data_IF_182881813517
#
_entry.id   IF_182881813517
#
_cell.length_a   1.000
_cell.length_b   1.000
_cell.length_c   1.000
_cell.angle_alpha   90.00
_cell.angle_beta   90.00
_cell.angle_gamma   90.00
#
_symmetry.space_group_name_H-M   'P 1'
#
loop_
_entity.id
_entity.type
_entity.pdbx_description
1 polymer ?
#
# COMPACT_ATOMS: atom_id res chain seq x y z
N UNK A 1 -19.87 14.84 -1.39
CA UNK A 1 -19.77 14.59 -2.87
C UNK A 1 -18.33 13.94 -2.77
N UNK A 2 -17.30 14.76 -2.47
CA UNK A 2 -15.93 14.56 -3.31
C UNK A 2 -15.71 13.48 -2.12
N UNK A 3 -16.06 13.23 -0.93
CA UNK A 3 -15.24 11.55 0.05
C UNK A 3 -16.00 10.30 -1.02
N UNK A 4 -17.14 10.46 -1.12
CA UNK A 4 -17.54 9.24 -1.90
C UNK A 4 -16.85 8.82 -3.25
N UNK A 5 -16.28 9.97 -4.17
CA UNK A 5 -15.60 9.88 -5.09
C UNK A 5 -14.10 9.11 -4.86
N UNK A 6 -13.33 9.83 -3.99
CA UNK A 6 -11.94 9.40 -3.23
C UNK A 6 -12.07 7.50 -3.24
N UNK A 7 -13.33 7.23 -2.27
CA UNK A 7 -13.59 5.88 -1.72
C UNK A 7 -13.93 5.12 -3.66
N UNK A 8 -14.48 5.51 -4.01
CA UNK A 8 -14.90 4.91 -5.56
C UNK A 8 -13.63 5.02 -6.40
N UNK A 9 -12.75 5.95 -6.50
CA UNK A 9 -11.34 5.57 -7.23
C UNK A 9 -10.39 4.79 -6.21
N UNK A 10 -10.36 4.72 -5.34
CA UNK A 10 -9.39 3.50 -4.74
C UNK A 10 -10.21 2.16 -4.80
N UNK A 11 -11.49 1.56 -5.03
CA UNK A 11 -12.37 0.20 -5.27
C UNK A 11 -12.33 0.21 -7.22
N UNK A 12 -12.50 1.28 -7.79
CA UNK A 12 -12.20 1.26 -9.16
C UNK A 12 -10.41 0.89 -9.64
N UNK A 13 -9.61 1.98 -9.05
CA UNK A 13 -8.14 1.07 -8.87
C UNK A 13 -7.91 0.00 -8.63
N UNK A 14 -8.43 -0.69 -7.67
CA UNK A 14 -8.32 -2.68 -7.02
C UNK A 14 -8.88 -3.01 -7.87
N UNK A 15 -10.07 -2.53 -9.01
CA UNK A 15 -10.66 -3.42 -9.92
C UNK A 15 -9.65 -3.65 -10.90
N UNK A 16 -9.21 -2.12 -11.52
CA UNK A 16 -8.51 -2.22 -12.77
C UNK A 16 -6.89 -3.58 -12.20
N UNK A 17 -6.61 -3.45 -10.80
CA UNK A 17 -4.97 -3.91 -11.08
C UNK A 17 -5.81 -6.14 -10.64
N UNK A 18 -7.13 -6.02 -10.68
CA UNK A 18 -7.60 -7.71 -10.99
C UNK A 18 -7.66 -7.35 -12.83
N UNK A 19 -8.40 -6.75 -12.91
CA UNK A 19 -8.33 -6.79 -14.14
C UNK A 19 -7.60 -6.85 -15.39
N UNK A 20 -5.92 -6.42 -14.64
CA UNK A 20 -4.26 -6.39 -15.04
C UNK A 20 -4.23 -7.91 -14.79
N UNK A 21 -4.50 -8.54 -13.44
CA UNK A 21 -3.64 -9.86 -13.21
C UNK A 21 -4.28 -10.94 -14.40
N UNK A 22 -5.67 -10.64 -14.68
CA UNK A 22 -6.07 -11.76 -15.70
C UNK A 22 -5.55 -11.37 -17.05
N UNK A 23 -4.77 -11.06 -17.02
CA UNK A 23 -3.85 -11.04 -18.42
C UNK A 23 -3.09 -12.05 -18.62
N UNK A 24 -3.14 -13.39 -19.02
CA UNK A 24 -2.19 -14.50 -18.84
C UNK A 24 -0.99 -14.27 -19.75
N UNK A 25 -0.95 -13.51 -20.87
CA UNK A 25 0.83 -12.97 -21.32
C UNK A 25 1.43 -11.99 -20.80
N UNK A 26 1.20 -11.27 -19.85
CA UNK A 26 1.87 -10.28 -18.89
C UNK A 26 3.34 -11.00 -18.47
N UNK A 27 4.60 -10.53 -18.30
CA UNK A 27 5.60 -10.91 -18.01
C UNK A 27 5.50 -11.17 -16.27
N UNK A 28 4.20 -10.75 -15.40
CA UNK A 28 3.96 -10.85 -13.90
C UNK A 28 3.74 -12.21 -14.24
N UNK A 29 3.68 -12.88 -14.90
CA UNK A 29 3.38 -14.53 -14.56
C UNK A 29 4.39 -15.19 -14.68
N UNK A 30 5.47 -14.72 -15.38
CA UNK A 30 6.82 -15.18 -15.10
C UNK A 30 7.60 -14.80 -14.25
N UNK A 31 7.40 -14.24 -13.13
CA UNK A 31 7.87 -14.07 -11.60
C UNK A 31 7.22 -14.94 -11.20
N UNK A 32 8.80 -15.53 -10.44
CA UNK A 32 8.72 -17.20 -9.69
C UNK A 32 8.35 -16.73 -8.60
N UNK A 33 8.98 -15.69 -7.76
CA UNK A 33 9.43 -15.41 -6.18
C UNK A 33 8.19 -13.86 -6.22
N UNK A 34 7.34 -14.78 -4.57
CA UNK A 34 6.14 -13.98 -4.34
C UNK A 34 6.46 -12.59 -3.83
N UNK A 35 7.70 -11.90 -3.62
CA UNK A 35 7.93 -11.08 -3.03
C UNK A 35 8.40 -10.10 -4.66
N UNK A 36 8.84 -10.63 -5.63
CA UNK A 36 8.94 -9.99 -6.59
C UNK A 36 7.59 -9.57 -7.39
N UNK A 37 6.87 -10.57 -6.78
CA UNK A 37 5.37 -10.24 -8.06
C UNK A 37 4.87 -9.49 -6.96
N UNK A 38 4.84 -9.25 -5.80
CA UNK A 38 4.35 -8.31 -4.92
C UNK A 38 4.26 -7.21 -4.63
N UNK A 39 6.02 -6.40 -5.44
CA UNK A 39 6.44 -5.69 -6.05
C UNK A 39 5.90 -4.95 -7.08
N UNK A 40 5.91 -5.98 -7.64
CA UNK A 40 5.34 -5.44 -9.44
C UNK A 40 3.68 -5.54 -9.33
N UNK A 41 3.30 -5.99 -8.43
CA UNK A 41 1.92 -5.53 -8.29
C UNK A 41 1.24 -4.03 -7.47
N UNK A 42 2.33 -3.61 -6.17
CA UNK A 42 2.50 -2.52 -5.95
C UNK A 42 2.68 -1.28 -7.01
N UNK A 43 3.14 -1.35 -7.32
CA UNK A 43 4.47 -0.59 -8.66
C UNK A 43 3.36 -0.46 -9.44
N UNK A 44 2.33 -1.37 -9.94
CA UNK A 44 1.46 -1.54 -10.97
C UNK A 44 0.23 -0.49 -10.25
N UNK A 45 0.21 -0.69 -8.88
CA UNK A 45 -0.77 -0.26 -8.18
C UNK A 45 -0.69 1.59 -8.49
N UNK A 46 0.21 1.81 -8.11
CA UNK A 46 0.98 2.98 -7.69
C UNK A 46 0.55 3.89 -8.97
N UNK A 47 1.20 2.79 -10.13
CA UNK A 47 1.32 3.67 -11.85
C UNK A 47 -0.22 4.37 -11.93
N UNK A 48 -1.32 3.74 -11.44
CA UNK A 48 -2.67 3.79 -11.68
C UNK A 48 -3.19 5.84 -11.33
N UNK A 49 -2.28 6.17 -10.14
CA UNK A 49 -2.49 7.26 -9.35
C UNK A 49 -1.90 8.60 -10.60
N UNK A 50 -1.05 7.98 -11.53
CA UNK A 50 -0.25 9.48 -12.65
C UNK A 50 -1.34 10.26 -12.98
N UNK A 51 -2.86 10.26 -13.36
CA UNK A 51 -3.56 10.66 -14.09
C UNK A 51 -3.86 11.80 -12.56
N UNK A 52 -3.71 11.19 -11.93
CA UNK A 52 -4.62 12.05 -10.59
C UNK A 52 -3.37 12.44 -9.78
N UNK A 53 -2.14 12.53 -9.83
CA UNK A 53 -1.25 12.91 -8.63
C UNK A 53 -1.60 14.02 -8.34
N UNK A 54 -1.48 15.45 -8.63
CA UNK A 54 -1.88 16.36 -8.62
C UNK A 54 -3.01 16.79 -7.62
N UNK A 55 -3.56 16.29 -7.75
CA UNK A 55 -5.24 15.83 -6.58
C UNK A 55 -5.05 15.13 -5.25
N UNK A 56 -3.92 13.75 -5.48
CA UNK A 56 -3.80 12.76 -4.84
C UNK A 56 -3.12 13.25 -3.48
N UNK A 57 -3.33 14.28 -3.54
CA UNK A 57 -2.68 14.76 -1.86
C UNK A 57 -3.73 15.02 -0.87
N UNK A 58 -4.99 15.88 -1.60
CA UNK A 58 -5.82 16.47 -1.11
C UNK A 58 -6.84 15.50 -0.62
N UNK A 59 -6.67 13.94 -1.93
CA UNK A 59 -7.95 13.00 -1.66
C UNK A 59 -7.33 11.86 -0.95
N UNK A 60 -5.86 11.86 -0.29
CA UNK A 60 -5.29 11.78 1.05
C UNK A 60 -5.73 12.02 2.61
N UNK A 61 -5.20 13.40 2.24
CA UNK A 61 -6.19 14.26 2.74
C UNK A 61 -7.88 14.32 3.66
N UNK A 62 -8.86 14.02 2.86
CA UNK A 62 -9.93 13.06 2.96
C UNK A 62 -10.11 11.77 3.11
N UNK A 63 -8.92 11.00 3.14
CA UNK A 63 -8.99 9.59 3.77
C UNK A 63 -9.03 9.21 5.44
N UNK A 64 -8.16 10.28 5.80
CA UNK A 64 -7.48 9.88 7.19
C UNK A 64 -8.53 10.75 8.31
N UNK A 65 -9.18 11.35 7.71
CA UNK A 65 -10.78 12.22 8.34
C UNK A 65 -11.68 10.73 9.10
N UNK A 66 -11.70 11.17 10.73
CA UNK A 66 -12.12 10.09 11.30
C UNK A 66 -13.55 9.26 10.98
N UNK A 67 -14.45 10.05 10.05
CA UNK A 67 -15.18 9.58 9.45
C UNK A 67 -15.06 8.98 8.38
N UNK A 68 -13.93 9.06 7.82
CA UNK A 68 -13.78 8.20 6.53
C UNK A 68 -13.01 6.77 6.70
N UNK A 69 -12.05 6.98 8.00
CA UNK A 69 -10.98 6.36 8.16
C UNK A 69 -11.07 5.06 8.68
N UNK A 70 -11.86 4.45 8.75
CA UNK A 70 -12.39 2.88 8.45
C UNK A 70 -12.50 2.35 7.25
N UNK A 71 -13.46 3.58 6.52
CA UNK A 71 -13.74 2.70 5.15
C UNK A 71 -12.54 2.47 4.37
N UNK A 72 -12.05 3.49 4.40
CA UNK A 72 -10.19 3.78 3.71
C UNK A 72 -9.12 3.18 4.14
N UNK A 73 -9.42 2.22 5.47
CA UNK A 73 -8.54 1.27 6.06
C UNK A 73 -8.79 -0.13 5.77
N UNK A 74 -9.93 0.05 5.43
CA UNK A 74 -10.60 -1.75 4.72
C UNK A 74 -10.94 -1.58 3.19
N UNK A 75 -10.75 -0.32 2.60
CA UNK A 75 -9.78 -0.37 0.85
C UNK A 75 -8.40 -0.88 1.33
N UNK A 76 -7.80 -0.67 1.93
CA UNK A 76 -6.36 -0.54 1.88
C UNK A 76 -5.71 -1.86 2.25
N UNK A 77 -6.84 -2.52 3.63
CA UNK A 77 -6.69 -3.95 3.78
C UNK A 77 -6.92 -4.57 2.88
N UNK A 78 -8.31 -4.68 2.08
CA UNK A 78 -8.45 -5.44 0.77
C UNK A 78 -7.71 -5.00 -0.01
N UNK A 79 -6.97 -3.90 -0.39
CA UNK A 79 -6.08 -3.82 -1.55
C UNK A 79 -4.64 -5.07 -0.92
N UNK A 80 -4.03 -5.13 0.23
CA UNK A 80 -2.75 -5.72 1.06
C UNK A 80 -3.32 -7.43 0.38
N UNK A 81 -4.81 -7.49 0.82
CA UNK A 81 -5.34 -8.98 0.47
C UNK A 81 -4.94 -9.55 -0.50
N UNK A 82 -5.29 -8.51 -1.33
CA UNK A 82 -5.79 -8.69 -3.28
C UNK A 82 -4.12 -8.76 -3.72
N UNK A 83 -3.10 -8.40 -3.53
CA UNK A 83 -1.68 -8.28 -3.58
C UNK A 83 -1.19 -9.42 -3.26
N UNK A 84 -1.36 -9.53 -1.99
CA UNK A 84 -0.77 -11.19 -1.33
C UNK A 84 -1.20 -12.26 -2.37
N UNK A 85 -2.91 -12.06 -2.39
CA UNK A 85 -3.20 -13.56 -3.13
C UNK A 85 -2.77 -13.60 -4.67
N UNK A 86 -2.67 -12.51 -5.32
CA UNK A 86 -1.93 -12.39 -6.47
C UNK A 86 -0.55 -12.86 -6.56
N UNK A 87 0.26 -12.40 -5.51
CA UNK A 87 1.39 -12.93 -5.36
C UNK A 87 2.20 -14.11 -5.18
N UNK A 88 0.88 -14.99 -4.73
CA UNK A 88 0.49 -16.02 -4.57
C UNK A 88 1.09 -17.05 -3.07
N UNK A 89 0.92 -15.64 -1.87
CA UNK A 89 0.79 -16.22 -1.00
C UNK A 89 0.37 -17.31 -0.06
N UNK A 90 1.06 -18.13 0.57
CA UNK A 90 0.70 -19.26 1.40
C UNK A 90 0.61 -18.99 2.42
N UNK A 91 0.93 -17.68 2.83
CA UNK A 91 1.07 -17.94 4.95
C UNK A 91 -0.23 -18.27 5.30
N UNK A 92 -0.13 -18.71 6.56
CA UNK A 92 -1.50 -18.88 7.81
C UNK A 92 -1.09 -18.12 9.27
N UNK A 93 -2.23 -18.01 9.88
CA UNK A 93 -2.20 -17.25 11.09
C UNK A 93 -1.26 -15.91 10.97
N UNK A 94 -0.02 -15.97 12.78
CA UNK A 94 0.44 -14.66 12.49
C UNK A 94 1.35 -14.22 10.89
N UNK A 95 1.57 -14.79 9.88
CA UNK A 95 2.38 -14.70 9.39
C UNK A 95 1.47 -14.03 8.35
N UNK A 96 -0.09 -14.25 8.07
CA UNK A 96 -1.34 -13.91 7.11
C UNK A 96 -1.40 -12.67 7.03
N UNK A 97 -1.44 -12.35 8.96
CA UNK A 97 -1.59 -10.82 9.74
C UNK A 97 -0.46 -9.79 9.45
N UNK A 98 1.18 -10.28 9.81
CA UNK A 98 1.86 -9.50 9.42
C UNK A 98 2.35 -9.40 8.27
N UNK A 99 2.39 -9.96 7.34
CA UNK A 99 2.43 -9.74 6.03
C UNK A 99 1.31 -8.90 4.97
N UNK A 100 0.54 -9.34 5.13
CA UNK A 100 -1.21 -7.94 4.85
C UNK A 100 -0.97 -6.12 5.15
N UNK A 101 -0.31 -6.34 6.96
CA UNK A 101 0.02 -5.26 7.67
C UNK A 101 1.51 -4.53 6.84
N UNK A 102 2.49 -5.16 6.25
CA UNK A 102 3.54 -5.23 5.90
C UNK A 102 3.24 -4.33 4.55
N UNK A 103 2.67 -4.76 3.78
CA UNK A 103 2.05 -4.66 2.18
C UNK A 103 1.58 -3.57 2.27
N UNK A 104 0.76 -3.04 3.14
CA UNK A 104 -0.42 -1.74 3.76
C UNK A 104 0.26 -0.93 3.65
N UNK A 105 1.34 -1.01 4.71
CA UNK A 105 2.57 -0.25 5.23
C UNK A 105 3.50 0.37 3.59
N UNK A 106 4.06 -0.47 2.82
CA UNK A 106 4.82 -0.27 1.95
C UNK A 106 4.15 0.72 1.07
N UNK A 107 2.50 0.06 0.82
CA UNK A 107 1.67 1.01 0.31
C UNK A 107 1.75 2.29 0.34
N UNK A 108 0.74 2.51 1.79
CA UNK A 108 1.24 4.02 1.66
C UNK A 108 2.07 5.23 1.92
N UNK A 109 3.22 4.21 2.55
CA UNK A 109 4.25 5.12 2.53
C UNK A 109 4.79 4.88 0.92
N UNK A 110 4.91 4.43 -0.18
CA UNK A 110 5.04 4.86 -1.03
C UNK A 110 4.17 5.50 -2.14
N UNK A 111 3.18 5.86 -1.61
CA UNK A 111 1.84 6.62 -2.09
C UNK A 111 2.46 7.93 -1.64
N UNK A 112 2.88 8.23 -0.54
CA UNK A 112 3.21 9.48 0.20
C UNK A 112 4.37 10.08 -0.31
N UNK A 113 5.58 9.09 -0.85
CA UNK A 113 6.56 8.94 -1.43
C UNK A 113 6.38 9.59 -2.98
N UNK A 114 5.54 9.23 -3.70
CA UNK A 114 5.19 9.29 -5.14
C UNK A 114 4.69 10.37 -4.81
N UNK A 115 4.10 11.13 -4.22
CA UNK A 115 3.85 12.55 -4.16
C UNK A 115 4.84 13.74 -4.18
N UNK A 116 6.05 13.15 -3.43
CA UNK A 116 7.12 14.06 -4.06
C UNK A 116 8.18 13.80 -4.93
N UNK A 117 8.25 12.84 -5.94
CA UNK A 117 8.64 12.20 -6.79
C UNK A 117 8.44 12.55 -8.13
N UNK A 118 9.42 13.21 -8.74
CA UNK A 118 9.11 14.24 -10.22
C UNK A 118 10.16 13.07 -10.71
N UNK A 119 10.59 12.32 -10.88
CA UNK A 119 11.55 11.14 -11.54
C UNK A 119 10.48 10.71 -12.89
N UNK A 120 11.18 10.50 -13.81
CA UNK A 120 10.06 9.58 -14.99
C UNK A 120 9.45 8.57 -14.76
N UNK A 121 8.26 8.62 -15.19
CA UNK A 121 7.27 7.55 -14.53
C UNK A 121 7.98 7.24 -12.92
N UNK A 122 7.95 7.58 -12.03
CA UNK A 122 8.29 7.63 -10.70
C UNK A 122 8.79 6.66 -10.54
N UNK A 123 10.12 6.83 -11.16
CA UNK A 123 11.45 5.43 -11.18
C UNK A 123 12.03 5.46 -9.73
N UNK A 124 11.85 6.59 -8.84
CA UNK A 124 12.12 6.49 -7.67
C UNK A 124 11.18 5.96 -6.78
N UNK A 125 10.09 5.75 -6.58
CA UNK A 125 8.58 5.34 -6.34
C UNK A 125 8.98 3.74 -6.06
N UNK A 126 9.25 3.64 -7.65
CA UNK A 126 9.55 1.95 -8.38
C UNK A 126 10.72 1.31 -7.39
N UNK A 127 11.92 2.17 -7.05
CA UNK A 127 12.69 1.68 -6.55
C UNK A 127 12.49 1.38 -4.57
N UNK A 128 11.95 2.16 -4.12
CA UNK A 128 11.56 2.49 -3.31
C UNK A 128 10.73 1.39 -2.56
N UNK A 129 9.73 0.71 -3.77
CA UNK A 129 9.06 -0.39 -3.26
C UNK A 129 9.74 -1.41 -3.13
N UNK A 130 10.32 -1.89 -4.68
CA UNK A 130 11.27 -2.87 -4.64
C UNK A 130 12.77 -2.76 -3.35
N UNK A 131 12.82 -1.68 -3.24
CA UNK A 131 13.42 -2.02 -1.56
C UNK A 131 12.87 -2.54 -0.37
N UNK A 132 11.70 -1.83 0.01
CA UNK A 132 11.06 -2.40 1.20
C UNK A 132 10.60 -3.26 0.68
N UNK A 133 9.92 -4.36 -0.04
CA UNK A 133 9.41 -5.40 -0.18
C UNK A 133 10.85 -6.85 0.02
N UNK A 134 12.00 -5.99 -0.67
CA UNK A 134 13.40 -7.38 -0.23
C UNK A 134 13.44 -6.83 1.36
N UNK A 135 13.43 -6.09 1.60
CA UNK A 135 13.62 -5.68 3.16
C UNK A 135 12.64 -6.68 4.02
N UNK A 136 11.38 -6.71 3.59
CA UNK A 136 10.54 -7.74 4.28
C UNK A 136 10.56 -9.06 3.88
N UNK A 137 11.35 -9.11 2.60
CA UNK A 137 11.58 -10.58 2.40
C UNK A 137 13.07 -11.12 3.25
N UNK A 138 14.32 -10.32 3.76
CA UNK A 138 15.48 -10.86 4.02
C UNK A 138 14.91 -10.52 5.58
N UNK A 139 13.78 -10.16 6.02
CA UNK A 139 13.47 -9.81 7.56
C UNK A 139 13.12 -11.06 7.65
N UNK A 140 12.84 -12.43 7.18
CA UNK A 140 12.20 -14.11 7.49
C UNK A 140 11.06 -13.71 8.17
N UNK A 141 10.61 -14.73 8.94
CA UNK A 141 9.79 -15.22 9.77
C UNK A 141 9.78 -14.51 11.19
N UNK A 142 10.54 -13.99 10.86
CA UNK A 142 10.91 -13.09 12.41
C UNK A 142 9.69 -12.39 12.79
N UNK A 143 8.44 -12.80 13.06
CA UNK A 143 7.43 -11.70 13.03
C UNK A 143 7.32 -10.79 14.79
N UNK A 144 8.23 -11.35 15.49
CA UNK A 144 8.35 -10.46 16.78
C UNK A 144 9.11 -9.38 16.39
N UNK A 145 9.76 -8.63 15.57
CA UNK A 145 9.78 -7.48 14.57
C UNK A 145 8.65 -6.98 14.20
N UNK A 146 7.97 -7.71 13.40
CA UNK A 146 6.82 -6.82 13.40
C UNK A 146 5.67 -6.37 14.32
N UNK A 147 5.66 -7.08 15.67
CA UNK A 147 5.06 -6.51 16.58
C UNK A 147 5.93 -4.96 17.05
N UNK A 148 7.33 -5.21 17.39
CA UNK A 148 8.00 -4.20 17.51
C UNK A 148 7.46 -2.37 16.64
N UNK A 149 7.55 -3.01 15.03
CA UNK A 149 7.49 -2.05 13.92
C UNK A 149 6.36 -1.35 14.16
N UNK A 150 4.86 -2.30 14.70
CA UNK A 150 3.65 -1.98 14.52
C UNK A 150 3.03 -0.97 15.80
N UNK A 151 3.90 -1.35 16.60
CA UNK A 151 3.80 -0.82 18.05
C UNK A 151 4.81 0.55 17.96
N UNK A 152 6.06 1.17 17.18
CA UNK A 152 6.62 1.75 16.70
C UNK A 152 5.62 2.91 16.18
N UNK A 153 5.30 2.25 15.20
CA UNK A 153 4.30 3.19 14.31
C UNK A 153 3.02 3.54 14.74
N UNK A 154 2.04 3.16 15.49
CA UNK A 154 1.29 3.18 16.15
C UNK A 154 1.31 4.26 17.18
N UNK A 155 2.74 4.27 17.90
CA UNK A 155 2.43 5.53 18.56
C UNK A 155 2.76 6.40 18.24
N UNK A 156 4.21 6.81 16.92
CA UNK A 156 4.00 8.02 16.04
C UNK A 156 2.65 8.89 15.59
N UNK A 157 1.53 7.48 15.21
CA UNK A 157 0.59 8.40 14.75
C UNK A 157 -0.35 8.69 15.61
N UNK A 158 -0.37 8.30 16.88
CA UNK A 158 -1.03 8.40 18.08
C UNK A 158 -0.40 9.99 18.47
N UNK A 159 0.97 10.40 18.75
CA UNK A 159 1.58 11.38 18.54
C UNK A 159 1.18 12.34 17.76
N UNK A 160 0.94 12.05 16.72
CA UNK A 160 0.72 13.46 14.95
C UNK A 160 -0.10 13.67 15.64
N UNK A 161 -1.70 12.61 15.87
CA UNK A 161 -2.56 13.13 16.43
C UNK A 161 -3.23 13.98 17.82
N UNK A 162 -1.91 13.68 18.17
CA UNK A 162 -1.56 14.91 19.75
C UNK A 162 -1.28 16.29 19.41
N UNK A 163 -0.16 15.68 18.57
CA UNK A 163 0.03 17.36 18.00
C UNK A 163 -0.80 18.31 17.21
N UNK A 164 -1.49 17.76 16.49
CA UNK A 164 -2.21 18.33 15.62
C UNK A 164 -3.80 18.87 16.77
N UNK A 165 -4.14 17.94 17.92
CA UNK A 165 -5.45 18.47 18.22
C UNK A 165 -4.77 19.84 19.65
N UNK A 166 -3.36 19.64 20.13
CA UNK A 166 -2.88 20.66 20.54
C UNK A 166 -2.37 21.91 19.84
N UNK A 167 -2.83 21.91 18.91
CA UNK A 167 -2.55 22.91 17.81
C UNK A 167 -3.26 24.20 17.31
N UNK A 168 -5.00 23.66 17.80
CA UNK A 168 -6.18 24.01 17.92
C UNK A 168 -7.05 24.44 20.02
#
# INVERSE_FOLDING_TARGET
MEQLLVLFWLKLQRQELYDHVLDTKLPFHQIRNEYDRAAYLLNKRLSFNEPVIEQLSGALAQLVLPYNVALSLEELHNLSDDVAFYAGDMSNDTAWYAKRLLLSSIYVKAELFQLQDNTERFSRTKEFVESKVASVKNMGYAYSSVEQWAIFNAILLVNLIKSQLARG
#
